data_IF_386749771009
#
_entry.id   IF_386749771009
#
_cell.length_a   1.000
_cell.length_b   1.000
_cell.length_c   1.000
_cell.angle_alpha   90.00
_cell.angle_beta   90.00
_cell.angle_gamma   90.00
#
_symmetry.space_group_name_H-M   'P 1'
#
loop_
_entity.id
_entity.type
_entity.pdbx_description
1 polymer ?
#
# COMPACT_ATOMS: atom_id res chain seq x y z
N UNK A 1 -1.23 15.21 -7.57
CA UNK A 1 -0.76 14.19 -8.90
C UNK A 1 -1.73 13.47 -9.20
N UNK A 2 -1.18 12.74 -9.91
CA UNK A 2 -2.14 11.59 -10.55
C UNK A 2 -2.46 10.43 -9.68
N UNK A 3 -0.98 10.07 -9.26
CA UNK A 3 -0.93 9.06 -7.96
C UNK A 3 -1.72 9.65 -6.63
N UNK A 4 -1.50 11.08 -6.19
CA UNK A 4 -2.70 11.52 -4.80
C UNK A 4 -4.42 11.23 -5.39
N UNK A 5 -4.50 11.56 -6.65
CA UNK A 5 -6.12 11.51 -6.86
C UNK A 5 -6.74 9.48 -6.82
N UNK A 6 -5.34 8.94 -7.43
CA UNK A 6 -5.72 7.76 -7.26
C UNK A 6 -5.70 7.11 -5.63
N UNK A 7 -4.60 7.42 -4.44
CA UNK A 7 -5.00 7.57 -3.47
C UNK A 7 -6.21 8.27 -2.45
N UNK A 8 -6.68 9.56 -2.86
CA UNK A 8 -8.28 9.63 -2.93
C UNK A 8 -9.34 8.99 -3.00
N UNK A 9 -9.45 7.96 -4.11
CA UNK A 9 -9.94 7.27 -4.87
C UNK A 9 -10.45 6.12 -4.17
N UNK A 10 -9.47 5.16 -3.73
CA UNK A 10 -8.81 4.52 -2.61
C UNK A 10 -9.01 4.15 -1.58
N UNK A 11 -8.94 5.62 -0.85
CA UNK A 11 -9.46 5.98 0.57
C UNK A 11 -11.01 6.04 0.81
N UNK A 12 -11.52 6.23 -0.43
CA UNK A 12 -12.90 6.46 -0.49
C UNK A 12 -13.48 5.27 -0.71
N UNK A 13 -13.27 4.16 -1.29
CA UNK A 13 -13.22 2.72 -1.54
C UNK A 13 -13.22 1.94 0.03
N UNK A 14 -11.93 2.27 0.66
CA UNK A 14 -11.70 1.52 1.77
C UNK A 14 -12.94 2.12 3.00
N UNK A 15 -13.47 3.13 2.66
CA UNK A 15 -14.57 3.91 4.03
C UNK A 15 -15.92 3.00 3.53
N UNK A 16 -15.91 3.08 1.92
CA UNK A 16 -17.20 2.45 1.94
C UNK A 16 -17.38 0.93 2.26
N UNK A 17 -16.27 0.34 2.36
CA UNK A 17 -16.04 -1.01 2.95
C UNK A 17 -16.00 -1.17 4.49
N UNK A 18 -16.26 -0.30 4.98
CA UNK A 18 -16.51 0.11 6.49
C UNK A 18 -14.70 -0.12 6.88
N UNK A 19 -13.47 0.33 6.20
CA UNK A 19 -12.52 0.29 6.69
C UNK A 19 -11.58 1.88 6.93
N UNK A 20 -11.48 2.06 8.28
CA UNK A 20 -10.28 2.84 8.82
C UNK A 20 -8.80 3.70 7.99
N UNK A 21 -8.82 4.23 7.16
CA UNK A 21 -7.52 4.37 6.54
C UNK A 21 -6.29 5.50 7.58
N UNK A 22 -6.09 5.15 8.39
CA UNK A 22 -4.38 5.63 9.54
C UNK A 22 -3.66 5.85 8.74
N UNK A 23 -3.32 6.03 7.86
CA UNK A 23 -1.93 6.25 6.57
C UNK A 23 -2.03 5.85 5.31
N UNK A 24 -1.37 6.46 4.42
CA UNK A 24 -1.26 6.99 2.87
C UNK A 24 0.23 7.01 2.87
N UNK A 25 0.49 5.89 1.74
CA UNK A 25 2.42 5.72 1.41
C UNK A 25 2.39 6.02 -0.27
N UNK A 26 2.81 7.10 -0.38
CA UNK A 26 3.20 6.85 -1.85
C UNK A 26 4.71 6.76 -2.25
N UNK A 27 4.81 5.61 -3.16
CA UNK A 27 6.13 5.27 -3.35
C UNK A 27 6.73 5.39 -4.49
N UNK A 28 7.26 6.71 -4.88
CA UNK A 28 7.81 6.77 -6.00
C UNK A 28 8.76 6.20 -6.63
N UNK A 29 9.26 5.36 -8.07
CA UNK A 29 9.88 4.57 -8.37
C UNK A 29 10.02 4.41 -10.27
N UNK A 30 11.50 4.62 -10.41
CA UNK A 30 10.99 4.31 -11.98
C UNK A 30 10.76 2.81 -12.14
N UNK A 31 10.86 1.96 -11.70
CA UNK A 31 10.44 0.36 -11.70
C UNK A 31 9.72 -0.41 -10.87
N UNK A 32 9.02 -0.99 -10.42
CA UNK A 32 8.88 -1.98 -9.46
C UNK A 32 9.87 -3.28 -9.27
N UNK A 33 9.84 -3.95 -8.25
CA UNK A 33 10.37 -5.03 -7.64
C UNK A 33 9.27 -6.14 -8.27
N UNK A 34 9.61 -7.10 -8.52
CA UNK A 34 8.92 -7.77 -9.17
C UNK A 34 7.83 -9.40 -8.54
N UNK A 35 9.12 -9.01 -7.06
CA UNK A 35 8.83 -9.93 -6.07
C UNK A 35 8.10 -9.10 -4.96
N UNK A 36 8.28 -8.02 -4.65
CA UNK A 36 8.01 -7.14 -3.72
C UNK A 36 7.47 -6.04 -3.69
N UNK A 37 7.20 -5.58 -4.85
CA UNK A 37 6.59 -4.03 -5.48
C UNK A 37 7.75 -2.97 -5.50
N UNK A 38 7.90 -3.17 -3.83
CA UNK A 38 9.22 -1.60 -3.06
C UNK A 38 10.33 -2.13 -2.66
N UNK A 39 11.13 -3.87 -2.89
CA UNK A 39 12.14 -4.24 -2.37
C UNK A 39 11.38 -4.22 -1.09
N UNK A 40 12.88 -5.83 -0.91
CA UNK A 40 12.54 -6.44 0.84
C UNK A 40 12.91 -5.10 1.85
N UNK A 41 13.77 -4.25 2.05
CA UNK A 41 13.96 -3.16 2.82
C UNK A 41 12.90 -2.61 3.13
N UNK A 42 12.36 -1.37 1.79
CA UNK A 42 10.94 -1.07 1.95
C UNK A 42 9.87 -1.36 2.59
N UNK A 43 9.60 -3.35 2.35
CA UNK A 43 8.23 -3.58 2.29
C UNK A 43 8.44 -4.07 4.13
N UNK A 44 9.45 -4.43 4.64
CA UNK A 44 9.78 -4.12 5.98
C UNK A 44 9.82 -2.88 6.74
N UNK A 45 10.10 -2.11 6.22
CA UNK A 45 10.01 -0.82 6.79
C UNK A 45 8.40 -0.57 7.03
N UNK A 46 8.39 -0.88 6.12
CA UNK A 46 5.90 -0.27 5.72
C UNK A 46 5.22 -1.42 6.63
N UNK A 47 5.88 -2.52 6.86
CA UNK A 47 5.19 -3.89 7.67
C UNK A 47 5.46 -3.15 9.35
N UNK A 48 6.91 -2.75 9.35
CA UNK A 48 7.32 -2.12 10.85
C UNK A 48 6.06 -1.16 11.53
N UNK A 49 6.11 -0.35 10.01
CA UNK A 49 5.68 1.00 10.12
C UNK A 49 4.03 0.65 10.51
N UNK A 50 3.04 -0.50 9.40
CA UNK A 50 1.59 -0.95 9.57
C UNK A 50 1.46 -1.29 11.64
N UNK A 51 2.48 -2.33 11.92
CA UNK A 51 2.38 -2.35 13.19
C UNK A 51 2.24 -2.22 14.61
N UNK A 52 3.50 -0.72 13.80
CA UNK A 52 3.02 0.33 14.91
C UNK A 52 1.95 0.96 15.26
N UNK A 53 1.05 1.87 13.92
CA UNK A 53 -0.11 1.91 13.77
C UNK A 53 -1.23 1.31 14.06
N UNK A 54 -1.13 -0.13 14.39
CA UNK A 54 -2.06 -0.88 14.82
C UNK A 54 -2.90 -1.31 13.52
N UNK A 55 -2.48 -1.09 12.17
CA UNK A 55 -3.18 -1.71 11.38
C UNK A 55 -3.35 -2.68 10.86
N UNK A 56 -4.97 -3.53 10.45
CA UNK A 56 -4.87 -4.58 10.54
C UNK A 56 -4.64 -4.89 8.89
N UNK A 57 -5.25 -4.53 8.07
CA UNK A 57 -5.05 -4.61 6.63
C UNK A 57 -3.88 -3.62 5.89
N UNK A 58 -2.79 -3.91 4.94
CA UNK A 58 -2.49 -3.01 4.01
C UNK A 58 -2.85 -3.12 2.62
N UNK A 59 -3.64 -2.17 2.01
CA UNK A 59 -4.04 -2.05 1.17
C UNK A 59 -3.06 -1.67 -0.49
N UNK A 60 -3.45 -1.89 -1.50
CA UNK A 60 -1.91 -1.25 -2.22
C UNK A 60 -3.27 -0.99 -3.75
N UNK A 61 -2.63 -0.10 -4.32
CA UNK A 61 -3.46 0.32 -5.51
C UNK A 61 -3.05 -0.85 -6.77
N UNK A 62 -1.97 -1.18 -6.72
CA UNK A 62 -1.37 -1.90 -8.12
C UNK A 62 -1.59 -3.22 -8.05
N UNK A 63 -2.40 -3.91 -8.88
CA UNK A 63 -2.93 -5.25 -8.88
C UNK A 63 -1.20 -6.44 -8.50
N UNK A 64 -1.71 -6.63 -7.98
CA UNK A 64 -0.45 -7.87 -7.23
C UNK A 64 -0.45 -8.88 -7.84
N UNK A 65 0.91 -9.55 -8.57
CA UNK A 65 1.00 -11.32 -9.11
C UNK A 65 0.70 -11.96 -7.73
N UNK A 66 0.12 -13.51 -8.00
CA UNK A 66 0.22 -14.19 -6.95
C UNK A 66 1.80 -14.70 -5.90
N UNK A 67 2.73 -14.14 -6.96
CA UNK A 67 4.14 -13.97 -5.88
C UNK A 67 4.37 -12.92 -5.13
N UNK A 68 3.71 -11.83 -5.31
CA UNK A 68 3.62 -10.60 -4.32
C UNK A 68 2.82 -10.65 -3.27
N UNK A 69 1.56 -11.07 -3.63
CA UNK A 69 0.65 -11.19 -2.82
C UNK A 69 0.83 -12.58 -1.78
N UNK A 70 1.82 -13.00 -1.53
CA UNK A 70 2.19 -13.76 -0.67
C UNK A 70 2.94 -13.29 0.52
#
# INVERSE_FOLDING_TARGET
>A
DEAEASMDELAELAASADLEVVERVVQRRQSFDPKTLMGSGKLQDLIIHALRLQADFIVVDQNLTPAQAR
#
